data_IF_174994283120
#
_entry.id   IF_174994283120
#
_cell.length_a   1.000
_cell.length_b   1.000
_cell.length_c   1.000
_cell.angle_alpha   90.00
_cell.angle_beta   90.00
_cell.angle_gamma   90.00
#
_symmetry.space_group_name_H-M   'P 1'
#
loop_
_entity.id
_entity.type
_entity.pdbx_description
1 polymer ?
#
# COMPACT_ATOMS: atom_id res chain seq x y z
N UNK A 1 -3.44 24.00 -23.06
CA UNK A 1 -3.25 23.00 -23.35
C UNK A 1 -3.21 21.90 -22.69
N UNK A 2 -2.84 21.89 -21.31
CA UNK A 2 -2.32 20.82 -20.21
C UNK A 2 -3.95 20.44 -19.72
N UNK A 3 -4.57 21.23 -19.23
CA UNK A 3 -5.77 21.14 -18.95
C UNK A 3 -6.77 21.14 -19.24
N UNK A 4 -6.53 20.89 -20.74
CA UNK A 4 -7.63 20.07 -21.35
C UNK A 4 -7.83 18.52 -21.30
N UNK A 5 -6.12 18.07 -22.03
CA UNK A 5 -5.75 17.19 -21.80
C UNK A 5 -5.74 16.21 -20.58
N UNK A 6 -5.79 16.71 -19.25
CA UNK A 6 -6.50 16.47 -17.97
C UNK A 6 -7.60 15.99 -18.29
N UNK A 7 -8.73 17.16 -18.56
CA UNK A 7 -9.95 16.54 -18.14
C UNK A 7 -10.28 15.76 -19.64
N UNK A 8 -9.90 15.70 -20.83
CA UNK A 8 -10.40 14.48 -21.20
C UNK A 8 -9.93 13.21 -21.10
N UNK A 9 -8.44 12.70 -20.26
CA UNK A 9 -8.19 11.48 -19.41
C UNK A 9 -9.08 11.62 -18.27
N UNK A 10 -9.59 12.38 -17.27
CA UNK A 10 -10.71 12.21 -16.32
C UNK A 10 -11.77 11.49 -16.78
N UNK A 11 -12.35 12.09 -18.00
CA UNK A 11 -13.15 11.65 -19.09
C UNK A 11 -13.76 10.14 -19.24
N UNK A 12 -12.36 9.87 -19.84
CA UNK A 12 -12.07 8.51 -20.32
C UNK A 12 -12.06 7.51 -18.72
N UNK A 13 -11.21 8.03 -17.80
CA UNK A 13 -11.46 7.59 -16.39
C UNK A 13 -12.86 7.19 -15.80
N UNK A 14 -13.66 8.42 -15.98
CA UNK A 14 -15.06 8.09 -15.38
C UNK A 14 -15.67 7.35 -16.42
N UNK A 15 -15.43 7.11 -18.10
CA UNK A 15 -15.86 6.15 -18.95
C UNK A 15 -15.80 4.80 -18.57
N UNK A 16 -14.55 4.68 -17.71
CA UNK A 16 -14.31 3.34 -17.91
C UNK A 16 -15.13 2.63 -16.01
N UNK A 17 -15.11 3.92 -15.31
CA UNK A 17 -15.14 3.48 -14.10
C UNK A 17 -16.82 3.22 -13.86
N UNK A 18 -17.67 4.19 -14.81
CA UNK A 18 -19.13 4.30 -14.89
C UNK A 18 -19.29 2.48 -15.96
N UNK A 19 -18.41 2.54 -16.95
CA UNK A 19 -18.68 0.77 -17.37
C UNK A 19 -18.73 0.09 -16.46
N UNK A 20 -17.72 -0.16 -15.71
CA UNK A 20 -17.44 -1.22 -14.35
C UNK A 20 -18.78 -1.33 -13.58
N UNK A 21 -19.02 0.00 -13.12
CA UNK A 21 -20.39 -0.01 -12.49
C UNK A 21 -21.23 -0.36 -12.79
N UNK A 22 -21.90 -0.02 -14.04
CA UNK A 22 -23.30 -0.16 -14.81
C UNK A 22 -23.07 -1.97 -15.00
N UNK A 23 -22.12 -2.76 -15.23
CA UNK A 23 -22.14 -4.43 -15.64
C UNK A 23 -22.33 -4.81 -14.13
N UNK A 24 -21.71 -4.42 -13.18
CA UNK A 24 -22.01 -5.12 -11.92
C UNK A 24 -23.02 -5.16 -11.43
N UNK A 25 -23.37 -3.42 -11.26
CA UNK A 25 -24.63 -3.43 -11.33
C UNK A 25 -25.97 -4.43 -11.49
N UNK A 26 -25.85 -4.87 -13.13
CA UNK A 26 -26.47 -5.38 -13.69
C UNK A 26 -26.31 -6.89 -13.91
N UNK A 27 -25.53 -7.51 -13.07
CA UNK A 27 -24.75 -8.65 -12.65
C UNK A 27 -24.80 -9.22 -14.40
N UNK A 28 -24.42 -8.76 -15.48
CA UNK A 28 -23.71 -8.97 -16.34
C UNK A 28 -22.13 -9.07 -16.26
N UNK A 29 -21.55 -9.85 -16.89
CA UNK A 29 -20.32 -10.41 -17.69
C UNK A 29 -19.97 -9.44 -17.92
N UNK A 30 -18.37 -8.99 -17.83
CA UNK A 30 -17.45 -8.17 -18.30
C UNK A 30 -16.84 -8.53 -19.35
N UNK A 31 -16.77 -7.93 -20.93
CA UNK A 31 -16.35 -8.19 -21.86
C UNK A 31 -14.31 -8.21 -21.67
N UNK A 32 -13.56 -8.95 -21.87
CA UNK A 32 -12.26 -8.30 -21.87
C UNK A 32 -11.41 -8.30 -23.27
N UNK A 33 -11.30 -7.19 -23.58
CA UNK A 33 -10.58 -6.95 -25.25
C UNK A 33 -9.15 -8.19 -25.36
N UNK A 34 -8.75 -7.98 -24.66
CA UNK A 34 -7.41 -9.12 -24.53
C UNK A 34 -7.24 -10.54 -24.50
N UNK A 35 -8.84 -10.91 -24.32
CA UNK A 35 -8.99 -12.31 -24.18
C UNK A 35 -8.75 -12.75 -22.87
N UNK A 36 -8.58 -12.09 -21.74
CA UNK A 36 -8.29 -12.24 -20.60
C UNK A 36 -9.98 -12.17 -19.57
N UNK A 37 -9.72 -13.02 -18.53
CA UNK A 37 -11.31 -12.69 -17.22
C UNK A 37 -10.98 -11.47 -16.21
N UNK A 38 -11.33 -10.59 -16.79
CA UNK A 38 -11.69 -9.21 -16.42
C UNK A 38 -13.03 -9.52 -15.53
N UNK A 39 -13.88 -10.12 -15.51
CA UNK A 39 -15.13 -10.65 -14.58
C UNK A 39 -14.56 -10.81 -13.31
N UNK A 40 -13.83 -12.25 -13.06
CA UNK A 40 -13.09 -13.08 -12.03
C UNK A 40 -12.69 -11.69 -11.09
N UNK A 41 -11.54 -10.85 -12.22
CA UNK A 41 -11.11 -9.53 -11.54
C UNK A 41 -12.19 -8.45 -10.64
N UNK A 42 -12.92 -7.94 -11.34
CA UNK A 42 -13.84 -6.62 -10.95
C UNK A 42 -14.69 -7.74 -9.96
N UNK A 43 -15.08 -8.78 -9.41
CA UNK A 43 -15.73 -9.72 -8.61
C UNK A 43 -14.69 -9.94 -7.09
N UNK A 44 -13.22 -10.20 -7.69
CA UNK A 44 -12.27 -10.41 -6.58
C UNK A 44 -12.53 -9.98 -5.47
N UNK A 45 -11.31 -10.33 -4.29
CA UNK A 45 -11.53 -10.16 -3.11
C UNK A 45 -10.95 -8.47 -2.50
N UNK A 46 -10.35 -8.15 -3.80
CA UNK A 46 -9.68 -7.24 -4.44
C UNK A 46 -10.57 -6.22 -4.59
N UNK A 47 -11.59 -6.40 -5.07
CA UNK A 47 -12.59 -5.22 -6.03
C UNK A 47 -13.12 -4.11 -4.88
N UNK A 48 -12.68 -4.30 -3.53
CA UNK A 48 -13.06 -3.55 -2.69
C UNK A 48 -12.15 -3.12 -1.96
N UNK A 49 -11.98 -2.09 -1.38
CA UNK A 49 -11.04 -0.69 -0.87
C UNK A 49 -11.97 -0.14 0.65
N UNK A 50 -12.00 -0.54 1.76
CA UNK A 50 -12.67 -0.05 3.22
C UNK A 50 -13.73 -0.40 2.54
N UNK A 51 -14.37 -1.56 2.33
CA UNK A 51 -15.98 -2.05 2.21
C UNK A 51 -16.58 -1.48 0.80
N UNK A 52 -15.63 -0.30 0.40
CA UNK A 52 -16.41 0.03 -1.00
C UNK A 52 -15.75 -0.30 -1.90
N UNK A 53 -16.73 0.08 -2.96
CA UNK A 53 -16.28 -1.00 -4.44
C UNK A 53 -15.56 0.47 -5.31
N UNK A 54 -14.42 -0.26 -5.87
CA UNK A 54 -13.26 0.35 -6.69
C UNK A 54 -13.92 1.35 -7.84
N UNK A 55 -14.71 0.66 -8.15
CA UNK A 55 -15.31 1.73 -9.42
C UNK A 55 -15.84 3.15 -8.68
N UNK A 56 -16.50 2.80 -7.87
CA UNK A 56 -17.19 3.87 -7.12
C UNK A 56 -15.77 5.21 -6.57
N UNK A 57 -15.10 4.31 -6.07
CA UNK A 57 -14.02 5.35 -5.79
C UNK A 57 -12.98 6.25 -6.93
N UNK A 58 -13.43 4.82 -8.26
CA UNK A 58 -12.73 5.67 -9.28
C UNK A 58 -13.46 6.67 -9.70
N UNK A 59 -14.90 6.66 -10.36
CA UNK A 59 -15.92 7.50 -10.15
C UNK A 59 -15.56 8.67 -9.77
N UNK A 60 -15.07 8.77 -8.28
CA UNK A 60 -14.97 9.84 -7.46
C UNK A 60 -13.78 10.65 -8.01
N UNK A 61 -12.40 9.72 -7.91
CA UNK A 61 -11.35 10.79 -8.62
C UNK A 61 -11.55 10.91 -9.40
N UNK A 62 -12.52 10.29 -11.19
CA UNK A 62 -11.64 11.07 -12.19
C UNK A 62 -13.06 12.08 -12.27
N UNK A 63 -13.72 12.06 -11.26
CA UNK A 63 -15.01 13.34 -10.97
C UNK A 63 -14.34 14.66 -10.72
N UNK A 64 -13.90 14.31 -9.74
CA UNK A 64 -12.87 15.52 -9.02
C UNK A 64 -11.94 15.91 -9.96
N UNK A 65 -10.98 15.47 -10.75
CA UNK A 65 -10.04 15.61 -11.68
C UNK A 65 -10.93 16.42 -12.80
N UNK A 66 -12.24 16.09 -13.56
CA UNK A 66 -12.52 16.64 -14.46
C UNK A 66 -13.39 18.26 -13.90
N UNK A 67 -14.04 18.22 -12.87
CA UNK A 67 -13.95 19.28 -12.12
C UNK A 67 -13.00 20.22 -11.91
N UNK A 68 -12.62 20.20 -11.06
CA UNK A 68 -11.49 20.55 -10.90
C UNK A 68 -10.66 21.79 -11.95
N UNK A 69 -10.41 20.50 -13.00
CA UNK A 69 -9.30 21.09 -14.13
C UNK A 69 -10.19 22.17 -15.09
N UNK A 70 -11.87 21.77 -15.28
CA UNK A 70 -12.41 22.66 -15.82
C UNK A 70 -12.26 23.76 -15.18
N UNK A 71 -12.72 23.97 -13.54
CA UNK A 71 -13.04 25.39 -12.93
C UNK A 71 -11.69 25.84 -13.20
N UNK A 72 -10.46 25.27 -13.57
CA UNK A 72 -9.24 25.75 -13.19
C UNK A 72 -8.96 26.46 -14.96
N UNK A 73 -9.49 26.36 -15.70
CA UNK A 73 -9.68 26.95 -17.19
C UNK A 73 -10.97 27.65 -17.25
N UNK A 74 -11.93 27.90 -16.42
CA UNK A 74 -12.89 28.80 -16.81
C UNK A 74 -12.84 29.46 -15.75
N UNK A 75 -12.35 29.56 -14.69
CA UNK A 75 -11.98 30.50 -13.35
C UNK A 75 -10.58 30.16 -13.46
N UNK A 76 -9.45 30.90 -13.83
CA UNK A 76 -8.26 30.76 -13.41
C UNK A 76 -7.81 30.83 -12.09
N UNK A 77 -8.66 31.97 -11.23
CA UNK A 77 -8.51 32.82 -9.73
C UNK A 77 -8.27 31.81 -8.90
N UNK A 78 -9.61 30.31 -9.08
CA UNK A 78 -9.36 29.41 -8.56
C UNK A 78 -8.07 28.40 -8.53
N UNK A 79 -7.14 28.25 -8.99
CA UNK A 79 -5.84 27.67 -9.43
C UNK A 79 -5.06 28.10 -7.89
N UNK A 80 -5.23 28.15 -7.44
CA UNK A 80 -4.04 28.49 -5.79
C UNK A 80 -3.36 26.95 -5.52
N UNK A 81 -1.90 27.47 -5.73
CA UNK A 81 -0.91 26.66 -5.07
C UNK A 81 -1.20 25.22 -4.49
N UNK A 82 -2.35 25.93 -3.29
CA UNK A 82 -2.53 24.67 -2.12
C UNK A 82 -3.85 23.92 -3.11
N UNK A 83 -4.60 23.91 -3.59
CA UNK A 83 -5.35 22.99 -4.38
C UNK A 83 -4.72 22.50 -5.85
N UNK A 84 -3.52 23.17 -6.30
CA UNK A 84 -2.90 22.13 -7.12
C UNK A 84 -2.14 21.07 -6.54
N UNK A 85 -1.75 21.10 -5.31
CA UNK A 85 -1.06 20.39 -4.83
C UNK A 85 -1.81 19.51 -4.15
N UNK A 86 -3.05 19.72 -3.73
CA UNK A 86 -3.73 18.47 -2.90
C UNK A 86 -4.07 17.86 -4.54
N UNK A 87 -4.50 18.20 -5.33
CA UNK A 87 -4.59 17.49 -6.33
C UNK A 87 -3.67 16.54 -7.14
N UNK A 88 -2.81 16.84 -7.19
CA UNK A 88 -1.05 16.62 -7.39
C UNK A 88 -0.61 15.44 -6.35
N UNK A 89 -1.00 15.49 -5.03
CA UNK A 89 -1.17 14.59 -4.04
C UNK A 89 -2.09 13.18 -4.31
N UNK A 90 -3.57 14.46 -4.47
CA UNK A 90 -4.47 13.24 -4.82
C UNK A 90 -4.12 12.15 -6.05
N UNK A 91 -3.53 12.45 -7.14
CA UNK A 91 -3.41 11.65 -8.11
C UNK A 91 -1.53 11.03 -8.45
N UNK A 92 -1.10 11.44 -7.19
CA UNK A 92 0.03 10.30 -6.64
C UNK A 92 -0.14 9.57 -5.74
N UNK A 93 -1.34 9.25 -5.33
CA UNK A 93 -2.05 8.34 -4.33
C UNK A 93 -2.64 7.41 -5.16
N UNK A 94 -3.64 8.07 -6.17
CA UNK A 94 -4.37 7.16 -7.00
C UNK A 94 -3.56 6.47 -8.03
N UNK A 95 -2.28 6.78 -8.42
CA UNK A 95 -0.93 5.89 -9.01
C UNK A 95 -0.41 5.17 -8.14
N UNK A 96 -0.21 5.22 -7.23
CA UNK A 96 0.30 4.15 -6.02
C UNK A 96 -0.72 2.90 -6.02
N UNK A 97 -1.93 3.50 -6.42
CA UNK A 97 -2.71 3.07 -5.71
C UNK A 97 -3.21 1.79 -6.72
N UNK A 98 -3.10 2.32 -8.22
CA UNK A 98 -3.20 1.53 -9.04
C UNK A 98 -2.33 0.34 -9.32
N UNK A 99 -0.73 0.84 -8.71
CA UNK A 99 0.28 0.29 -9.07
C UNK A 99 0.31 -0.90 -8.08
N UNK A 100 -0.13 -0.84 -7.12
CA UNK A 100 -0.73 -1.97 -6.34
C UNK A 100 -1.86 -3.02 -6.61
N UNK A 101 -2.87 -2.58 -6.85
CA UNK A 101 -3.62 -3.10 -7.63
C UNK A 101 -3.46 -3.84 -9.04
N UNK A 102 -2.54 -3.34 -9.79
CA UNK A 102 -1.65 -3.78 -11.08
C UNK A 102 -0.74 -5.13 -10.48
N UNK A 103 -0.20 -4.90 -9.60
CA UNK A 103 0.91 -6.29 -8.45
C UNK A 103 0.05 -7.00 -8.37
N UNK A 104 -1.50 -6.91 -7.97
CA UNK A 104 -2.19 -7.63 -7.14
C UNK A 104 -2.97 -8.95 -8.45
N UNK A 105 -3.06 -7.95 -9.63
CA UNK A 105 -3.43 -9.23 -10.83
C UNK A 105 -2.09 -9.61 -11.10
N UNK A 106 -1.11 -9.18 -11.04
CA UNK A 106 0.15 -9.74 -11.60
C UNK A 106 0.36 -11.09 -10.93
N UNK A 107 0.34 -11.12 -9.59
CA UNK A 107 0.84 -11.99 -8.74
C UNK A 107 -0.10 -12.77 -7.77
N UNK A 108 -1.45 -12.05 -7.35
CA UNK A 108 -2.23 -12.85 -6.30
C UNK A 108 -3.20 -13.39 -7.12
N UNK A 109 -3.87 -12.86 -8.04
CA UNK A 109 -4.85 -13.53 -8.85
C UNK A 109 -4.49 -13.83 -9.95
N UNK A 110 -3.38 -13.37 -10.89
CA UNK A 110 -2.94 -13.96 -11.96
C UNK A 110 -3.96 -14.14 -13.30
N UNK A 111 -4.32 -13.08 -13.09
CA UNK A 111 -5.58 -12.59 -13.86
C UNK A 111 -5.45 -11.09 -14.53
N UNK A 112 -5.17 -10.69 -15.68
CA UNK A 112 -5.64 -9.11 -16.31
C UNK A 112 -6.88 -8.87 -16.62
N UNK A 113 -7.01 -7.58 -16.24
CA UNK A 113 -8.40 -6.89 -16.48
C UNK A 113 -7.66 -5.49 -17.37
N UNK A 114 -8.13 -5.70 -18.60
CA UNK A 114 -8.08 -4.46 -19.44
C UNK A 114 -8.48 -3.17 -19.26
N UNK A 115 -9.70 -3.25 -18.62
CA UNK A 115 -10.51 -1.71 -18.12
C UNK A 115 -9.93 -1.35 -16.42
N UNK A 116 -8.93 -1.73 -15.72
CA UNK A 116 -8.04 -2.22 -14.83
C UNK A 116 -6.90 -1.26 -15.38
N UNK A 117 -6.38 -2.10 -15.72
CA UNK A 117 -5.00 -1.72 -16.94
C UNK A 117 -5.24 -0.13 -17.39
N UNK A 118 -6.09 -0.23 -18.14
CA UNK A 118 -6.83 1.20 -19.02
C UNK A 118 -6.82 2.54 -17.98
N UNK A 119 -7.08 2.37 -16.73
CA UNK A 119 -7.56 2.95 -15.45
C UNK A 119 -6.30 3.08 -14.89
N UNK A 120 -5.61 2.55 -14.81
CA UNK A 120 -4.27 2.59 -14.32
C UNK A 120 -3.15 3.65 -15.16
N UNK A 121 -3.46 3.47 -16.47
CA UNK A 121 -2.63 3.64 -17.36
C UNK A 121 -3.59 5.26 -17.43
N UNK A 122 -4.56 5.92 -17.71
CA UNK A 122 -5.16 7.03 -17.42
C UNK A 122 -4.43 7.69 -16.33
N UNK A 123 -4.26 7.11 -14.73
CA UNK A 123 -4.32 7.75 -13.58
C UNK A 123 -2.66 8.15 -13.95
N UNK A 124 -1.29 7.44 -14.16
CA UNK A 124 -0.43 7.40 -14.70
C UNK A 124 0.01 8.73 -15.27
N UNK A 125 -1.08 9.13 -16.69
CA UNK A 125 -0.75 10.57 -17.32
C UNK A 125 -1.03 11.30 -16.48
N UNK A 126 -2.51 11.08 -15.87
CA UNK A 126 -3.18 11.97 -14.95
C UNK A 126 -1.92 12.66 -14.12
N UNK A 127 -1.55 12.19 -13.01
CA UNK A 127 -0.35 12.21 -12.21
C UNK A 127 0.97 13.10 -12.84
N UNK A 128 1.49 12.48 -14.16
CA UNK A 128 2.60 13.09 -14.67
C UNK A 128 2.27 14.54 -15.58
N UNK A 129 1.16 14.70 -16.26
CA UNK A 129 0.59 16.02 -16.75
C UNK A 129 0.29 17.18 -15.55
N UNK A 130 -0.60 16.33 -14.41
CA UNK A 130 -0.47 17.24 -13.10
C UNK A 130 0.90 18.01 -12.94
N UNK A 131 1.84 17.30 -12.73
CA UNK A 131 3.09 17.97 -12.13
C UNK A 131 3.39 19.16 -13.41
N UNK A 132 3.51 18.97 -14.59
CA UNK A 132 3.37 20.09 -15.43
C UNK A 132 2.62 21.41 -15.33
N UNK A 133 1.46 20.88 -15.17
CA UNK A 133 0.65 21.97 -15.13
C UNK A 133 0.46 23.03 -14.43
N UNK A 134 1.37 23.37 -13.24
CA UNK A 134 1.49 23.77 -12.35
C UNK A 134 2.25 25.13 -13.19
N UNK A 135 2.47 26.70 -12.61
CA UNK A 135 3.24 27.64 -13.21
C UNK A 135 4.47 27.57 -11.92
N UNK A 136 4.14 27.45 -10.61
CA UNK A 136 4.99 27.45 -9.75
C UNK A 136 6.10 26.53 -9.66
N UNK A 137 5.79 25.48 -10.65
CA UNK A 137 6.71 24.42 -10.49
C UNK A 137 6.89 23.28 -9.32
N UNK A 138 7.40 22.41 -9.67
CA UNK A 138 6.94 20.93 -8.00
C UNK A 138 7.85 21.43 -7.17
N UNK A 139 9.10 21.77 -7.18
CA UNK A 139 10.28 21.78 -6.02
C UNK A 139 9.43 22.80 -5.01
N UNK A 140 9.08 24.30 -5.61
CA UNK A 140 7.98 25.04 -4.74
C UNK A 140 7.06 24.54 -4.24
N UNK A 141 6.00 23.85 -4.71
CA UNK A 141 5.10 22.77 -3.87
C UNK A 141 5.26 22.28 -3.06
N UNK A 142 6.49 21.57 -2.99
CA UNK A 142 7.28 20.93 -1.96
C UNK A 142 7.56 21.64 -0.51
N UNK A 143 8.56 22.59 -1.22
CA UNK A 143 8.78 23.82 0.12
C UNK A 143 7.94 24.45 0.69
N UNK A 144 6.79 24.82 -0.10
CA UNK A 144 5.54 25.52 0.41
C UNK A 144 5.40 24.88 1.36
N UNK A 145 4.87 23.47 1.19
CA UNK A 145 3.94 22.65 1.98
C UNK A 145 4.96 21.02 2.69
N UNK A 146 6.23 21.83 3.23
CA UNK A 146 7.07 20.49 3.64
C UNK A 146 6.70 20.47 4.88
N UNK A 147 5.95 21.30 5.95
CA UNK A 147 5.30 21.04 7.31
C UNK A 147 3.99 19.89 7.40
N UNK A 148 3.39 19.94 6.55
CA UNK A 148 2.38 19.59 6.00
C UNK A 148 2.63 17.77 5.65
N UNK A 149 3.62 17.50 4.63
CA UNK A 149 4.68 15.94 4.76
C UNK A 149 5.15 16.15 5.90
N UNK A 150 5.94 16.40 6.74
CA UNK A 150 6.33 16.17 7.86
C UNK A 150 4.91 15.52 8.75
N UNK A 151 4.22 16.15 8.89
CA UNK A 151 2.97 15.74 9.55
C UNK A 151 2.47 14.54 9.07
N UNK A 152 1.64 14.36 8.00
CA UNK A 152 1.64 13.08 7.25
C UNK A 152 2.45 11.85 7.53
N UNK A 153 3.99 12.36 6.93
CA UNK A 153 4.71 11.33 7.50
C UNK A 153 4.85 10.60 8.87
N UNK A 154 4.70 11.01 9.94
CA UNK A 154 4.51 10.67 11.40
C UNK A 154 3.42 10.17 11.39
N UNK A 155 1.96 10.14 10.63
CA UNK A 155 0.48 9.99 10.43
C UNK A 155 0.95 8.90 10.03
N UNK A 156 1.47 8.54 8.77
CA UNK A 156 1.47 7.01 8.15
C UNK A 156 2.31 6.46 9.18
N UNK A 157 3.64 6.91 9.52
CA UNK A 157 4.45 5.81 11.01
C UNK A 157 3.72 5.51 11.25
N UNK A 158 2.40 5.68 12.58
CA UNK A 158 1.85 5.16 13.57
C UNK A 158 1.07 4.92 12.64
N UNK A 159 0.49 4.94 12.04
CA UNK A 159 -0.75 3.83 11.45
C UNK A 159 -0.20 2.15 10.52
N UNK A 160 0.97 2.73 10.04
CA UNK A 160 2.20 1.54 10.27
C UNK A 160 1.95 0.87 11.10
N UNK A 161 2.63 1.53 12.51
CA UNK A 161 3.04 0.65 13.72
C UNK A 161 1.84 -0.05 14.00
N UNK A 162 0.38 1.06 14.39
CA UNK A 162 -0.51 0.41 15.14
C UNK A 162 -0.90 -0.83 14.29
N UNK A 163 -1.21 -0.65 12.67
CA UNK A 163 -1.49 -1.92 11.85
C UNK A 163 -0.74 -3.07 11.65
N UNK A 164 0.62 -3.00 12.03
CA UNK A 164 1.16 -3.95 11.91
C UNK A 164 1.54 -4.78 13.38
N UNK A 165 1.22 -3.75 14.71
CA UNK A 165 1.18 -4.40 15.70
C UNK A 165 0.12 -5.25 16.12
N UNK A 166 -1.64 -4.52 15.15
CA UNK A 166 -2.40 -5.61 15.74
C UNK A 166 -2.30 -6.59 15.14
N UNK A 167 -2.13 -6.80 13.75
CA UNK A 167 -2.05 -7.49 12.76
C UNK A 167 -0.96 -8.85 13.58
N UNK A 168 0.20 -8.27 13.63
CA UNK A 168 0.76 -9.30 14.78
C UNK A 168 0.22 -10.38 15.37
N UNK A 169 0.09 -9.44 16.73
CA UNK A 169 -1.09 -10.34 17.92
C UNK A 169 -2.19 -11.20 17.11
N UNK A 170 -3.11 -10.86 15.86
CA UNK A 170 -4.18 -11.31 15.81
C UNK A 170 -3.50 -12.89 15.29
N UNK A 171 -2.24 -12.67 14.65
CA UNK A 171 -1.72 -13.58 13.56
C UNK A 171 -1.56 -14.60 14.17
N UNK A 172 -0.50 -13.96 15.45
CA UNK A 172 -0.22 -14.78 16.56
C UNK A 172 -1.18 -15.72 17.44
N UNK A 173 -2.06 -15.44 17.64
CA UNK A 173 -3.25 -16.02 18.09
C UNK A 173 -4.34 -16.95 16.80
N UNK A 174 -3.82 -16.49 16.04
CA UNK A 174 -4.08 -17.75 14.45
C UNK A 174 -3.58 -18.79 14.90
N UNK A 175 -1.78 -18.26 14.83
CA UNK A 175 -0.96 -19.45 14.95
C UNK A 175 -0.82 -20.35 16.23
N UNK A 176 -1.18 -19.81 16.91
CA UNK A 176 -1.40 -20.72 18.51
C UNK A 176 -2.88 -21.82 18.19
N UNK A 177 -4.23 -20.84 17.76
CA UNK A 177 -4.57 -22.16 17.49
C UNK A 177 -5.05 -23.05 16.80
N UNK A 178 -4.89 -22.38 15.36
CA UNK A 178 -4.31 -23.09 13.99
C UNK A 178 -6.04 -22.56 13.69
N UNK A 179 -7.10 -21.91 14.05
CA UNK A 179 -8.03 -21.49 13.60
C UNK A 179 -8.51 -20.00 13.33
N UNK A 180 -9.16 -19.80 11.72
CA UNK A 180 -9.31 -18.00 11.39
C UNK A 180 -11.09 -18.23 11.55
N UNK A 181 -11.66 -17.69 12.37
CA UNK A 181 -12.97 -17.36 11.86
C UNK A 181 -12.86 -16.58 10.45
N UNK A 182 -14.12 -16.32 10.36
CA UNK A 182 -14.15 -15.54 8.91
C UNK A 182 -14.46 -13.83 9.76
N UNK A 183 -14.87 -13.58 10.55
CA UNK A 183 -14.68 -12.29 11.27
C UNK A 183 -12.92 -11.62 11.61
N UNK A 184 -12.25 -12.59 11.98
CA UNK A 184 -10.78 -12.39 12.20
C UNK A 184 -9.69 -12.36 10.63
N UNK A 185 -10.49 -12.98 9.60
CA UNK A 185 -10.09 -12.86 7.82
C UNK A 185 -10.60 -11.67 7.79
N UNK A 186 -11.56 -11.20 8.04
CA UNK A 186 -11.95 -10.04 7.45
C UNK A 186 -11.33 -8.79 8.26
N UNK A 187 -11.11 -8.66 9.54
CA UNK A 187 -10.09 -7.72 10.33
C UNK A 187 -8.93 -8.03 9.94
N UNK A 188 -7.81 -9.00 9.44
CA UNK A 188 -6.83 -9.09 9.00
C UNK A 188 -6.73 -8.30 7.58
N UNK A 189 -7.99 -8.61 6.91
CA UNK A 189 -8.02 -7.91 5.34
C UNK A 189 -7.90 -6.12 5.73
N UNK A 190 -9.04 -5.62 6.72
CA UNK A 190 -8.76 -4.76 6.77
C UNK A 190 -7.47 -3.72 7.16
N UNK A 191 -7.14 -4.52 8.67
CA UNK A 191 -5.79 -4.46 9.06
C UNK A 191 -4.15 -4.08 7.32
N UNK A 192 -4.50 -5.03 6.73
CA UNK A 192 -3.73 -5.02 5.71
C UNK A 192 -3.69 -3.84 4.51
N UNK A 193 -5.37 -3.28 4.83
CA UNK A 193 -5.36 -2.34 3.67
C UNK A 193 -5.30 -1.16 4.65
N UNK A 194 -5.00 -0.95 5.60
CA UNK A 194 -4.79 0.15 6.88
C UNK A 194 -3.20 0.30 6.45
N UNK A 195 -2.56 -1.08 6.55
CA UNK A 195 -1.17 -0.90 6.57
C UNK A 195 -0.20 -0.14 4.82
N UNK A 196 -1.17 -0.95 4.07
CA UNK A 196 -0.74 -0.84 2.26
C UNK A 196 -1.09 1.24 2.34
N UNK A 197 -2.55 1.54 2.89
CA UNK A 197 -2.71 3.11 2.80
C UNK A 197 -1.59 3.63 3.70
N UNK A 198 -1.10 3.86 4.86
CA UNK A 198 -0.30 4.23 5.71
C UNK A 198 1.39 4.29 4.83
N UNK A 199 1.64 2.91 4.24
CA UNK A 199 2.81 3.10 3.58
C UNK A 199 2.89 3.88 2.22
N UNK A 200 2.05 3.86 1.76
CA UNK A 200 1.48 5.26 0.45
C UNK A 200 1.75 6.73 1.11
N UNK A 201 0.81 6.44 2.23
CA UNK A 201 1.19 7.86 3.00
C UNK A 201 2.74 8.26 3.11
N UNK A 202 3.21 7.33 3.86
CA UNK A 202 5.18 7.16 4.14
C UNK A 202 5.65 7.41 2.82
N UNK A 203 5.40 6.91 1.91
CA UNK A 203 6.45 7.23 0.55
C UNK A 203 6.05 8.51 0.24
N UNK A 204 4.42 8.99 -0.65
CA UNK A 204 4.43 10.49 -1.13
C UNK A 204 5.03 11.65 0.03
N UNK A 205 4.55 11.04 1.22
CA UNK A 205 5.31 12.43 2.30
C UNK A 205 6.84 12.83 2.33
N UNK A 206 6.97 11.22 2.21
CA UNK A 206 8.67 11.11 2.69
C UNK A 206 9.14 11.60 0.99
N UNK A 207 8.89 11.55 -0.36
CA UNK A 207 9.03 12.32 -1.64
C UNK A 207 8.54 13.70 -1.28
N UNK A 208 7.88 14.44 -0.61
CA UNK A 208 7.73 15.85 -0.59
C UNK A 208 8.24 16.17 0.22
N UNK A 209 8.73 15.64 1.56
CA UNK A 209 9.79 16.13 2.51
C UNK A 209 11.40 15.90 2.14
N UNK A 210 11.32 15.27 1.63
CA UNK A 210 12.89 14.87 0.77
C UNK A 210 13.51 15.75 -0.37
N UNK A 211 12.45 15.72 -1.54
CA UNK A 211 12.29 16.55 -2.45
C UNK A 211 13.27 17.88 -3.10
N UNK A 212 12.72 18.78 -2.12
CA UNK A 212 13.58 20.07 -1.63
C UNK A 212 15.32 20.06 -1.53
N UNK A 213 15.59 19.21 -0.98
CA UNK A 213 17.04 18.96 -0.09
C UNK A 213 17.64 17.95 -0.95
N UNK A 214 16.69 17.21 -1.92
CA UNK A 214 17.37 15.57 -2.56
C UNK A 214 19.05 15.61 -2.35
N UNK A 215 19.38 16.23 -2.81
CA UNK A 215 20.90 16.27 -3.30
C UNK A 215 22.04 16.20 -1.56
N UNK A 216 21.58 17.02 -0.57
CA UNK A 216 22.36 16.98 0.71
C UNK A 216 21.86 15.47 1.31
N UNK A 217 20.68 15.38 1.34
CA UNK A 217 20.14 14.20 2.39
C UNK A 217 20.12 12.72 1.22
N UNK A 218 20.32 12.42 -0.12
CA UNK A 218 20.39 11.53 -0.64
C UNK A 218 21.62 10.40 0.02
N UNK A 219 22.51 11.01 -0.10
CA UNK A 219 23.81 10.42 0.76
C UNK A 219 23.59 9.98 2.14
N UNK A 220 22.97 10.39 2.97
CA UNK A 220 23.08 10.24 4.01
C UNK A 220 22.73 9.32 4.93
N UNK A 221 23.76 8.77 6.02
CA UNK A 221 23.03 7.52 6.31
C UNK A 221 21.90 7.03 7.06
N UNK A 222 21.24 8.16 7.39
CA UNK A 222 19.37 8.17 7.97
C UNK A 222 18.69 7.96 7.02
N UNK A 223 19.16 8.47 5.71
CA UNK A 223 18.29 8.34 4.18
C UNK A 223 17.86 6.84 4.18
N UNK A 224 19.39 6.65 4.00
CA UNK A 224 19.88 4.80 3.21
C UNK A 224 19.67 3.37 3.98
N UNK A 225 18.95 4.31 5.46
CA UNK A 225 18.71 3.43 6.04
C UNK A 225 17.39 3.27 6.45
N UNK A 226 16.51 4.38 6.36
CA UNK A 226 15.51 4.46 6.57
C UNK A 226 14.66 3.77 4.69
N UNK A 227 15.64 4.19 3.94
CA UNK A 227 14.74 4.04 2.05
C UNK A 227 15.09 2.04 2.86
N UNK A 228 16.19 1.53 3.12
CA UNK A 228 16.25 0.23 3.22
C UNK A 228 15.12 -0.20 3.85
N UNK A 229 14.76 0.17 5.10
CA UNK A 229 13.50 -0.47 5.85
C UNK A 229 12.21 -0.45 5.21
N UNK A 230 12.03 0.96 4.38
CA UNK A 230 10.68 0.45 3.59
C UNK A 230 10.93 -0.25 2.53
N UNK A 231 11.45 -0.27 1.90
CA UNK A 231 11.75 -1.37 1.04
C UNK A 231 11.83 -3.04 1.19
N UNK A 232 12.37 -2.63 3.06
CA UNK A 232 12.16 -4.31 3.17
C UNK A 232 10.86 -4.41 3.37
N UNK A 233 10.13 -3.54 4.28
CA UNK A 233 8.71 -3.72 4.80
C UNK A 233 7.73 -4.04 3.74
N UNK A 234 8.19 -2.82 2.55
CA UNK A 234 7.17 -3.64 1.18
C UNK A 234 7.31 -4.85 0.65
N UNK A 235 8.44 -5.47 0.33
CA UNK A 235 8.91 -6.52 0.12
C UNK A 235 8.54 -7.70 0.52
N UNK A 236 8.61 -7.83 1.88
CA UNK A 236 8.40 -8.75 3.50
C UNK A 236 6.82 -8.61 3.46
N UNK A 237 6.07 -7.38 3.53
CA UNK A 237 4.84 -7.00 3.89
C UNK A 237 4.20 -8.15 2.55
N UNK A 238 4.56 -7.60 1.35
CA UNK A 238 3.77 -8.40 0.25
C UNK A 238 3.98 -9.92 -0.14
N UNK A 239 5.06 -10.60 0.55
CA UNK A 239 5.38 -11.50 0.48
C UNK A 239 4.13 -11.98 1.70
N UNK A 240 4.66 -11.87 2.88
CA UNK A 240 3.00 -12.61 3.61
C UNK A 240 1.88 -12.17 3.85
N UNK A 241 1.56 -10.58 3.24
CA UNK A 241 0.31 -10.56 2.83
C UNK A 241 -0.98 -10.95 2.00
N UNK A 242 0.35 -10.94 0.71
CA UNK A 242 -0.68 -11.59 -1.35
C UNK A 242 -0.27 -12.76 -0.65
N UNK A 243 1.03 -13.26 -0.89
CA UNK A 243 1.57 -14.83 -0.78
C UNK A 243 0.93 -16.07 0.01
N UNK A 244 1.30 -15.76 1.35
CA UNK A 244 1.49 -16.65 2.71
C UNK A 244 0.10 -16.36 3.57
N UNK A 245 -0.50 -15.70 4.18
CA UNK A 245 -1.81 -15.26 4.56
C UNK A 245 -2.69 -15.85 3.69
N UNK A 246 -3.18 -15.71 2.49
CA UNK A 246 -4.08 -16.29 2.09
C UNK A 246 -4.09 -18.20 1.72
N UNK A 247 -3.11 -18.43 1.17
CA UNK A 247 -2.63 -19.81 1.69
C UNK A 247 -3.19 -20.35 3.13
N UNK A 248 -2.27 -19.61 3.77
CA UNK A 248 -3.08 -20.16 5.27
C UNK A 248 -4.53 -19.94 6.09
N UNK A 249 -5.18 -18.66 5.72
CA UNK A 249 -6.76 -18.20 5.52
C UNK A 249 -7.68 -19.25 5.06
N UNK A 250 -7.07 -19.80 3.58
CA UNK A 250 -8.43 -20.65 3.28
C UNK A 250 -7.88 -22.18 3.38
N UNK A 251 -7.06 -22.82 3.90
CA UNK A 251 -6.91 -23.97 4.28
C UNK A 251 -7.30 -24.33 5.91
N UNK A 252 -7.53 -23.19 6.59
CA UNK A 252 -8.22 -22.69 8.20
C UNK A 252 -9.95 -23.01 7.63
N UNK A 253 -10.31 -22.33 6.64
CA UNK A 253 -11.84 -22.11 6.40
C UNK A 253 -12.40 -23.51 5.86
N UNK A 254 -11.52 -24.28 4.88
CA UNK A 254 -11.73 -25.76 4.53
C UNK A 254 -11.96 -26.41 5.29
N UNK A 255 -10.75 -26.52 6.53
CA UNK A 255 -11.26 -27.47 7.07
C UNK A 255 -12.02 -27.16 8.27
N UNK A 256 -12.55 -26.07 8.22
CA UNK A 256 -13.88 -25.51 9.11
C UNK A 256 -15.45 -25.88 8.51
N UNK A 257 -14.96 -26.14 6.80
CA UNK A 257 -16.23 -26.07 6.17
C UNK A 257 -16.85 -27.65 6.11
N UNK A 258 -15.35 -27.97 6.22
CA UNK A 258 -15.66 -30.13 6.28
C UNK A 258 -16.11 -30.84 7.56
N UNK A 259 -16.63 -29.86 8.61
CA UNK A 259 -16.71 -30.04 9.47
C UNK A 259 -16.15 -30.85 10.76
N UNK A 260 -14.66 -30.91 10.05
CA UNK A 260 -13.52 -31.34 10.73
C UNK A 260 -12.31 -30.30 11.52
N UNK A 261 -12.35 -30.56 12.91
CA UNK A 261 -11.65 -29.30 13.58
C UNK A 261 -10.16 -30.17 13.24
N UNK A 262 -9.86 -29.98 12.00
CA UNK A 262 -8.27 -30.61 11.77
C UNK A 262 -7.51 -29.20 12.45
N UNK A 263 -6.47 -29.69 13.26
CA UNK A 263 -5.11 -28.66 13.78
C UNK A 263 -3.85 -29.04 12.46
N UNK A 264 -4.43 -28.35 11.55
CA UNK A 264 -3.62 -28.08 10.36
C UNK A 264 -2.03 -27.26 11.25
N UNK A 265 -1.05 -28.28 11.44
CA UNK A 265 -0.15 -27.70 11.07
C UNK A 265 1.10 -26.81 10.36
N UNK A 266 0.75 -25.54 10.45
CA UNK A 266 1.13 -24.56 8.79
C UNK A 266 2.55 -25.06 8.84
N UNK A 267 3.40 -25.78 9.18
CA UNK A 267 4.63 -26.38 9.07
C UNK A 267 5.69 -25.70 8.64
N UNK A 268 5.93 -25.36 7.07
CA UNK A 268 6.96 -24.16 6.48
C UNK A 268 6.34 -22.55 6.64
N UNK A 269 5.23 -22.53 6.27
CA UNK A 269 4.53 -21.51 5.86
C UNK A 269 4.26 -20.79 7.82
N UNK A 270 4.18 -21.23 8.72
CA UNK A 270 4.18 -21.28 10.01
C UNK A 270 5.53 -20.11 10.75
N UNK A 271 6.75 -21.00 10.07
CA UNK A 271 8.08 -20.94 10.29
C UNK A 271 8.17 -19.28 9.49
N UNK A 272 8.05 -19.41 8.75
CA UNK A 272 8.41 -17.93 7.93
C UNK A 272 7.01 -16.91 8.07
N UNK A 273 6.11 -17.41 8.65
CA UNK A 273 5.29 -16.13 9.03
C UNK A 273 5.64 -15.69 10.53
N UNK A 274 5.68 -16.22 11.05
CA UNK A 274 7.21 -15.87 12.66
C UNK A 274 8.05 -15.00 12.45
N UNK A 275 8.81 -15.01 11.09
CA UNK A 275 10.47 -14.98 10.63
C UNK A 275 10.21 -13.18 10.39
N UNK A 276 9.18 -13.32 9.58
CA UNK A 276 8.62 -12.15 8.68
C UNK A 276 8.13 -11.51 9.70
N UNK A 277 7.09 -11.68 10.59
CA UNK A 277 6.30 -10.85 11.11
C UNK A 277 7.24 -9.99 12.41
N UNK A 278 8.14 -10.96 12.97
CA UNK A 278 9.00 -10.31 13.81
C UNK A 278 10.03 -9.42 13.26
N UNK A 279 10.53 -9.61 12.28
CA UNK A 279 11.11 -8.73 10.93
C UNK A 279 10.83 -7.73 10.63
N UNK A 280 9.41 -7.35 10.17
CA UNK A 280 8.59 -6.09 9.91
C UNK A 280 8.45 -5.44 11.08
N UNK A 281 8.33 -6.20 12.25
CA UNK A 281 7.81 -5.26 13.38
C UNK A 281 9.14 -4.33 13.85
N UNK A 282 10.16 -5.03 13.51
CA UNK A 282 11.55 -4.53 14.42
C UNK A 282 11.79 -3.67 13.25
N UNK A 283 11.55 -3.54 12.03
CA UNK A 283 11.80 -2.63 10.60
C UNK A 283 10.74 -1.69 11.05
N UNK A 284 9.47 -1.73 11.23
CA UNK A 284 8.71 -0.03 11.73
C UNK A 284 9.35 0.64 12.93
N UNK A 285 9.73 -0.02 13.84
CA UNK A 285 10.09 0.45 15.23
C UNK A 285 11.23 1.33 14.60
N UNK A 286 12.60 0.70 14.07
CA UNK A 286 13.95 1.15 13.72
C UNK A 286 13.43 2.09 13.04
N UNK A 287 12.47 2.08 12.03
CA UNK A 287 12.11 3.75 11.47
C UNK A 287 11.68 4.67 11.76
N UNK A 288 10.77 4.40 13.51
CA UNK A 288 10.87 5.53 14.45
C UNK A 288 11.55 6.17 14.78
N UNK A 289 12.40 5.12 15.27
CA UNK A 289 13.79 5.37 16.20
C UNK A 289 14.13 6.33 15.29
N UNK A 290 14.92 6.11 14.19
CA UNK A 290 15.53 6.68 13.40
C UNK A 290 15.01 8.22 12.99
N UNK A 291 13.71 8.64 12.76
CA UNK A 291 13.12 9.31 12.31
C UNK A 291 13.11 10.43 13.68
N UNK A 292 12.91 9.96 14.95
CA UNK A 292 12.71 10.78 16.64
C UNK A 292 14.31 11.20 16.70
N UNK A 293 15.43 10.29 16.48
CA UNK A 293 16.72 10.51 16.78
C UNK A 293 17.61 11.04 15.80
N UNK A 294 17.31 11.10 14.52
CA UNK A 294 17.85 11.80 13.22
C UNK A 294 19.06 12.43 13.27
N UNK A 295 18.76 13.49 14.40
CA UNK A 295 19.77 13.77 14.21
C UNK A 295 21.35 13.66 15.34
N UNK A 296 21.19 12.60 16.06
CA UNK A 296 21.80 12.06 16.77
C UNK A 296 22.65 10.72 15.56
N UNK A 297 22.33 10.53 14.64
CA UNK A 297 22.69 9.80 13.69
C UNK A 297 23.17 10.33 12.28
N UNK A 298 23.27 11.29 12.33
CA UNK A 298 23.75 12.20 11.03
C UNK A 298 24.93 11.48 10.71
N UNK A 299 26.07 11.66 11.57
CA UNK A 299 27.19 11.46 11.84
C UNK A 299 28.09 10.19 11.65
N UNK A 300 26.71 8.99 11.75
CA UNK A 300 27.05 7.59 12.12
C UNK A 300 27.80 7.34 10.62
N UNK A 301 28.83 6.08 10.25
CA UNK A 301 29.09 6.09 9.62
C UNK A 301 27.87 4.87 8.64
N UNK A 302 27.87 4.82 7.35
CA UNK A 302 26.87 4.57 6.31
C UNK A 302 26.70 2.84 6.29
N UNK A 303 28.08 2.15 6.26
CA UNK A 303 28.14 1.02 6.47
C UNK A 303 27.73 0.02 7.93
N UNK A 304 28.60 0.80 9.01
CA UNK A 304 28.19 0.46 10.46
C UNK A 304 26.55 0.48 10.58
N UNK A 305 26.11 1.94 10.15
CA UNK A 305 24.03 1.98 10.26
C UNK A 305 23.49 0.85 9.69
N UNK A 306 23.65 0.84 8.55
CA UNK A 306 23.26 -0.39 7.81
C UNK A 306 23.26 -2.17 8.06
N UNK A 307 25.00 -1.65 9.04
CA UNK A 307 25.28 -3.45 9.42
C UNK A 307 24.32 -3.40 10.82
N UNK A 308 23.87 -2.17 11.09
CA UNK A 308 23.15 -2.48 12.49
C UNK A 308 21.81 -2.65 12.09
N UNK A 309 20.69 -2.17 11.08
CA UNK A 309 19.56 -2.85 10.49
C UNK A 309 19.48 -3.86 10.38
N UNK A 310 20.89 -4.55 9.64
CA UNK A 310 20.37 -5.72 9.30
C UNK A 310 20.51 -6.52 10.06
N UNK A 311 21.12 -6.67 11.57
CA UNK A 311 21.51 -7.38 13.25
C UNK A 311 20.05 -7.41 13.72
N UNK A 312 19.58 -5.97 13.50
CA UNK A 312 18.59 -5.85 13.97
C UNK A 312 17.26 -6.57 13.29
N UNK A 313 17.00 -6.76 12.01
CA UNK A 313 16.13 -7.71 11.05
C UNK A 313 16.59 -9.18 11.51
N UNK A 314 17.66 -9.29 11.12
CA UNK A 314 18.11 -11.03 11.29
C UNK A 314 17.89 -11.47 12.89
N UNK A 315 18.23 -10.92 13.76
CA UNK A 315 17.99 -11.39 14.91
C UNK A 315 16.50 -11.42 15.39
N UNK A 316 15.52 -10.71 15.21
CA UNK A 316 14.19 -10.42 15.11
C UNK A 316 13.47 -11.66 14.15
N UNK A 317 14.20 -12.28 13.05
CA UNK A 317 13.84 -12.99 12.32
C UNK A 317 14.13 -14.34 13.20
N UNK A 318 15.18 -14.79 13.59
CA UNK A 318 15.43 -15.57 14.56
C UNK A 318 14.89 -16.20 16.08
N UNK A 319 14.75 -14.78 16.53
CA UNK A 319 13.61 -14.60 17.69
C UNK A 319 12.41 -15.30 17.34
N UNK A 320 11.51 -15.33 15.74
CA UNK A 320 10.24 -15.02 15.57
C UNK A 320 10.44 -17.09 15.18
N UNK A 321 11.26 -17.40 14.67
CA UNK A 321 11.68 -19.14 14.42
C UNK A 321 11.63 -19.64 15.94
N UNK A 322 12.69 -19.31 16.69
CA UNK A 322 12.96 -19.95 17.97
C UNK A 322 11.19 -19.98 18.56
N UNK A 323 10.67 -19.11 18.47
CA UNK A 323 9.49 -18.67 19.05
C UNK A 323 8.58 -20.19 18.53
N UNK A 324 8.50 -19.69 17.17
CA UNK A 324 7.79 -20.67 16.44
C UNK A 324 8.08 -22.34 16.89
N UNK A 325 9.32 -22.69 17.15
CA UNK A 325 9.59 -23.82 17.89
C UNK A 325 9.14 -24.16 19.08
N UNK A 326 9.03 -23.62 20.11
CA UNK A 326 8.08 -23.35 20.90
C UNK A 326 6.90 -23.93 21.01
N UNK A 327 6.32 -22.76 19.94
CA UNK A 327 4.69 -23.36 19.72
C UNK A 327 4.26 -24.32 19.32
N UNK A 328 5.40 -24.79 18.36
CA UNK A 328 4.86 -25.66 17.89
C UNK A 328 4.83 -26.89 18.79
N UNK A 329 5.87 -27.16 19.90
CA UNK A 329 5.91 -28.18 20.81
C UNK A 329 4.10 -28.52 21.96
N UNK A 330 4.02 -27.14 21.67
CA UNK A 330 2.44 -26.82 22.82
C UNK A 330 1.68 -27.47 22.16
N UNK A 331 1.27 -27.44 20.43
CA UNK A 331 1.08 -27.45 19.58
C UNK A 331 0.52 -29.27 19.84
N UNK A 332 1.60 -29.66 20.29
CA UNK A 332 1.29 -31.32 19.34
C UNK A 332 1.16 -32.12 20.95
N UNK A 333 0.87 -31.19 22.42
CA UNK A 333 0.94 -31.84 23.49
C UNK A 333 -0.77 -31.59 24.30
#
# INVERSE_FOLDING_TARGET
MLKIILIVLGLGGLGISSYIFKKKRAKKVLACPIGADCDSVVHSDFSKFFGIPLEIIGLFYYSLVVVAYTSFLLLPELAHLSLMFALVAIGAAALLFSAYLTFIQAFSLKQWCTWCLGSATISFFIFFLSLFSSDAGFLSLMEENYEAFVSFHFLGLSLGIGGAAIANILFLKFLKDCQISKFEADVMKTLSQIMWFALAVIILSGIGAYAPEAGDISSSPVFLAKFAAVLFIIIAGAILNLIISPKMVSKSLEGETAGVKVKVGYGFYGKISFAIGAALMSSWIFILIIEVFKESFWNVNNLLFQGIYAVIVLASALAGLAYNKILSKEQLT
#
